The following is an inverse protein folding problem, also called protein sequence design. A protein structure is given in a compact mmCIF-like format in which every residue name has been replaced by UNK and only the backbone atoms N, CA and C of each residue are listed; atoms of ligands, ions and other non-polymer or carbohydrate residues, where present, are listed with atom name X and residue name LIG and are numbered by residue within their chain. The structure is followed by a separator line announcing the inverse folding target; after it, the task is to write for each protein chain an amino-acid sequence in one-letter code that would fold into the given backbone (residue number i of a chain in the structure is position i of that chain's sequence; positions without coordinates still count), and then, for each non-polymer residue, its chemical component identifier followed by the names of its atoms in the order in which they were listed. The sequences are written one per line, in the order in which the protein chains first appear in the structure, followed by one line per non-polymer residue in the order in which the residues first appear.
data_IF_154238488973
#
_entry.id   IF_154238488973
#
_cell.length_a   1.000
_cell.length_b   1.000
_cell.length_c   1.000
_cell.angle_alpha   90.00
_cell.angle_beta   90.00
_cell.angle_gamma   90.00
#
_symmetry.space_group_name_H-M   'P 1'
#
loop_
_entity.id
_entity.type
_entity.pdbx_description
1 polymer ?
#
# COMPACT_ATOMS: atom_id res chain seq x y z
N UNK A 1 82.30 -7.86 24.59
CA UNK A 1 81.66 -8.75 23.19
C UNK A 1 80.33 -8.44 23.51
N UNK A 2 79.90 -7.20 22.97
CA UNK A 2 78.69 -6.53 22.62
C UNK A 2 77.51 -7.72 21.83
N UNK A 3 76.40 -8.06 22.66
CA UNK A 3 75.58 -8.44 21.69
C UNK A 3 75.00 -7.17 21.52
N UNK A 4 73.96 -7.35 20.09
CA UNK A 4 73.48 -6.07 19.65
C UNK A 4 71.68 -6.47 20.21
N UNK A 5 71.25 -5.13 20.61
CA UNK A 5 70.18 -4.78 21.37
C UNK A 5 68.80 -5.14 20.22
N UNK A 6 67.85 -6.00 20.55
CA UNK A 6 66.60 -6.14 19.64
C UNK A 6 66.17 -5.09 19.08
N UNK A 7 65.70 -4.70 18.08
CA UNK A 7 65.21 -3.57 17.49
C UNK A 7 63.85 -3.60 17.42
N UNK A 8 63.29 -3.46 18.30
CA UNK A 8 61.48 -3.90 18.28
C UNK A 8 60.82 -3.07 16.93
N UNK A 9 59.95 -3.84 16.47
CA UNK A 9 59.21 -3.52 15.40
C UNK A 9 57.94 -2.67 16.09
N UNK A 10 57.86 -1.59 16.05
CA UNK A 10 56.76 -1.73 16.02
C UNK A 10 55.61 -1.54 15.26
N UNK A 11 54.25 -2.54 16.08
CA UNK A 11 53.65 -3.46 14.72
C UNK A 11 52.71 -1.70 14.51
N UNK A 12 52.80 -1.37 13.03
CA UNK A 12 52.05 -0.25 12.43
C UNK A 12 50.14 -0.86 13.04
N UNK A 13 49.88 0.34 13.82
CA UNK A 13 48.34 0.17 14.34
C UNK A 13 47.46 0.37 13.46
N UNK A 14 47.62 1.23 12.00
CA UNK A 14 46.40 1.02 11.44
C UNK A 14 46.78 -0.35 10.22
N UNK A 15 47.34 -1.44 10.49
CA UNK A 15 47.18 -2.34 9.61
C UNK A 15 46.54 -3.32 10.67
N UNK A 16 46.59 -3.17 11.66
CA UNK A 16 46.52 -3.92 13.42
C UNK A 16 44.43 -4.06 13.65
N UNK A 17 44.72 -2.26 13.05
CA UNK A 17 42.77 -2.08 13.26
C UNK A 17 42.22 -2.59 11.75
N UNK A 18 42.89 -2.59 10.39
CA UNK A 18 42.24 -3.28 9.38
C UNK A 18 42.01 -4.73 9.54
N UNK A 19 43.09 -5.18 10.06
CA UNK A 19 43.29 -6.79 10.16
C UNK A 19 42.07 -7.37 11.22
N UNK A 20 41.80 -6.56 11.93
CA UNK A 20 40.44 -7.11 12.97
C UNK A 20 39.34 -6.67 12.57
N UNK A 21 38.40 -8.11 12.54
CA UNK A 21 37.06 -8.12 12.10
C UNK A 21 36.21 -7.09 13.02
N UNK A 22 36.54 -6.82 13.88
CA UNK A 22 35.24 -6.02 14.79
C UNK A 22 35.56 -4.55 14.46
N UNK A 23 36.76 -4.11 14.39
CA UNK A 23 37.28 -2.49 14.37
C UNK A 23 36.92 -2.10 12.66
N UNK A 24 37.14 -3.65 11.72
CA UNK A 24 37.01 -3.06 10.55
C UNK A 24 35.40 -2.93 10.37
N UNK A 25 34.55 -3.72 10.88
CA UNK A 25 33.30 -3.60 11.06
C UNK A 25 32.61 -1.92 11.54
N UNK A 26 33.57 -1.64 12.52
CA UNK A 26 32.33 -0.45 12.77
C UNK A 26 33.27 0.35 12.05
N UNK A 27 34.33 0.85 11.60
CA UNK A 27 34.65 1.66 10.70
C UNK A 27 34.11 1.71 9.20
N UNK A 28 34.04 0.44 8.32
CA UNK A 28 33.06 0.32 7.71
C UNK A 28 31.63 1.19 7.85
N UNK A 29 31.01 0.80 9.09
CA UNK A 29 29.31 1.20 9.22
C UNK A 29 29.67 2.87 9.62
N UNK A 30 30.75 3.51 9.99
CA UNK A 30 30.86 4.80 10.25
C UNK A 30 30.89 5.64 9.04
N UNK A 31 31.85 5.07 8.08
CA UNK A 31 31.82 5.32 6.79
C UNK A 31 30.82 5.43 6.11
N UNK A 32 29.85 4.50 6.29
CA UNK A 32 28.63 4.14 5.54
C UNK A 32 27.50 5.09 5.91
N UNK A 33 27.61 5.12 7.33
CA UNK A 33 26.56 6.72 7.74
C UNK A 33 26.74 7.67 7.45
N UNK A 34 28.30 8.02 7.49
CA UNK A 34 28.51 9.57 6.86
C UNK A 34 28.45 9.71 5.28
N UNK A 35 28.39 8.34 4.73
CA UNK A 35 27.91 8.67 2.98
C UNK A 35 26.36 8.71 3.01
N UNK A 36 25.42 8.41 3.53
CA UNK A 36 24.24 8.22 3.47
C UNK A 36 24.37 9.52 4.12
N UNK A 37 24.35 10.08 5.30
CA UNK A 37 23.71 11.47 5.70
C UNK A 37 24.46 12.07 4.83
N UNK A 38 25.49 12.36 4.21
CA UNK A 38 26.32 13.35 3.21
C UNK A 38 25.43 13.29 1.98
N UNK A 39 25.03 12.22 1.80
CA UNK A 39 24.08 11.75 0.45
C UNK A 39 22.57 12.66 0.84
N UNK A 40 22.14 12.13 2.03
CA UNK A 40 20.71 12.62 2.09
C UNK A 40 20.89 14.17 2.33
N UNK A 41 21.99 14.40 3.06
CA UNK A 41 21.87 15.89 2.58
C UNK A 41 22.09 16.37 1.97
N UNK A 42 22.70 16.45 0.83
CA UNK A 42 22.85 16.82 -0.69
C UNK A 42 21.85 16.95 -1.46
N UNK A 43 20.54 15.61 -1.06
CA UNK A 43 19.36 15.54 -1.89
C UNK A 43 18.29 16.92 -1.20
N UNK A 44 18.61 16.79 0.32
CA UNK A 44 17.80 17.83 0.61
C UNK A 44 17.99 19.34 0.10
N UNK A 45 19.50 19.49 0.41
CA UNK A 45 20.02 20.87 0.25
C UNK A 45 19.51 21.05 -1.61
N UNK A 46 19.65 20.09 -2.31
CA UNK A 46 19.16 20.65 -3.78
C UNK A 46 17.45 20.35 -3.71
N UNK A 47 17.31 19.60 -2.97
CA UNK A 47 15.54 20.28 -3.26
C UNK A 47 15.51 21.28 -2.95
N UNK A 48 15.65 21.76 -1.45
CA UNK A 48 15.45 23.15 -0.87
C UNK A 48 15.98 23.77 -2.20
N UNK A 49 16.90 24.19 -2.90
CA UNK A 49 17.57 25.22 -3.55
C UNK A 49 16.34 25.03 -4.92
N UNK A 50 15.84 24.00 -5.63
CA UNK A 50 15.08 23.77 -6.47
C UNK A 50 13.63 24.42 -6.34
N UNK A 51 13.40 23.97 -5.22
CA UNK A 51 12.12 25.03 -4.44
C UNK A 51 11.81 26.39 -4.31
N UNK A 52 13.12 26.80 -3.84
CA UNK A 52 13.31 28.37 -4.10
C UNK A 52 13.32 28.89 -5.57
N UNK A 53 14.04 28.73 -6.11
CA UNK A 53 13.84 28.96 -7.61
C UNK A 53 12.69 28.64 -8.01
N UNK A 54 12.18 27.97 -8.06
CA UNK A 54 10.59 27.56 -8.35
C UNK A 54 9.46 28.92 -8.05
N UNK A 55 10.13 29.31 -6.83
CA UNK A 55 9.19 30.24 -5.88
C UNK A 55 8.41 29.23 -5.17
N UNK A 56 8.52 28.17 -4.65
CA UNK A 56 7.52 27.07 -3.55
C UNK A 56 8.69 27.07 -2.74
N UNK A 57 7.98 27.48 -1.41
CA UNK A 57 8.60 27.17 -0.27
C UNK A 57 8.93 25.87 0.72
N UNK A 58 9.64 25.05 0.92
CA UNK A 58 9.50 23.45 1.42
C UNK A 58 8.81 23.81 2.77
N UNK A 59 6.91 23.45 2.66
CA UNK A 59 6.19 23.59 3.67
C UNK A 59 5.18 22.39 3.80
N UNK A 60 5.25 21.81 4.97
CA UNK A 60 3.63 21.10 5.08
C UNK A 60 2.65 21.90 5.23
N UNK A 61 2.72 22.87 4.87
CA UNK A 61 1.30 23.61 4.94
C UNK A 61 0.51 23.38 3.65
N UNK A 62 0.52 22.89 3.51
CA UNK A 62 -0.23 22.19 1.79
C UNK A 62 -1.32 21.46 1.83
N UNK A 63 -0.75 20.68 3.63
CA UNK A 63 -1.40 19.53 4.00
C UNK A 63 -2.73 20.00 4.63
N UNK A 64 -3.00 21.40 4.89
CA UNK A 64 -4.22 21.97 5.25
C UNK A 64 -4.69 22.91 4.34
N UNK A 65 -3.89 23.03 3.14
CA UNK A 65 -5.24 23.66 2.03
C UNK A 65 -6.10 23.21 1.45
N UNK A 66 -7.16 23.54 1.03
CA UNK A 66 -8.83 22.71 0.28
C UNK A 66 -7.60 22.00 -0.66
N UNK A 67 -8.22 20.63 -0.92
CA UNK A 67 -7.87 19.57 -1.17
C UNK A 67 -7.99 19.92 -3.04
N UNK A 68 -9.68 20.38 -3.47
CA UNK A 68 -9.92 20.75 -4.98
C UNK A 68 -10.80 19.99 -5.90
N UNK A 69 -10.27 18.75 -5.17
CA UNK A 69 -10.68 17.45 -6.28
C UNK A 69 -11.59 16.15 -4.99
N UNK A 70 -12.54 15.87 -5.79
CA UNK A 70 -14.22 15.27 -5.42
C UNK A 70 -13.21 13.83 -5.64
N UNK A 71 -14.30 12.91 -4.28
CA UNK A 71 -13.72 11.44 -3.98
C UNK A 71 -15.25 11.14 -3.95
N UNK A 72 -15.60 10.42 -4.57
CA UNK A 72 -16.58 9.60 -4.61
C UNK A 72 -17.28 8.24 -3.80
N UNK A 73 -16.45 7.84 -3.61
CA UNK A 73 -16.38 6.36 -3.04
C UNK A 73 -15.63 7.07 -1.29
N UNK A 74 -16.49 7.00 -0.33
CA UNK A 74 -16.45 7.58 1.27
C UNK A 74 -17.26 7.13 1.98
N UNK A 75 -17.06 5.66 2.51
CA UNK A 75 -17.58 5.15 3.38
C UNK A 75 -17.53 5.39 4.87
N UNK A 76 -16.38 5.64 4.94
CA UNK A 76 -16.24 5.74 6.41
C UNK A 76 -16.32 7.49 7.17
N UNK A 77 -15.82 8.43 6.38
CA UNK A 77 -15.65 10.04 6.45
C UNK A 77 -16.15 10.61 5.50
N UNK A 78 -17.26 11.67 6.06
CA UNK A 78 -17.68 12.49 5.15
C UNK A 78 -16.66 13.58 4.43
N UNK A 79 -16.18 13.69 2.73
CA UNK A 79 -15.42 14.45 2.38
C UNK A 79 -16.19 15.36 1.43
N UNK A 80 -15.57 16.40 1.29
CA UNK A 80 -15.47 17.74 0.33
C UNK A 80 -14.58 18.12 -0.37
N UNK A 81 -14.10 18.47 -1.60
CA UNK A 81 -13.43 19.07 -2.24
C UNK A 81 -12.69 20.35 -1.50
N UNK A 82 -13.08 20.95 -0.81
CA UNK A 82 -13.23 22.21 0.39
C UNK A 82 -12.52 21.47 1.52
N UNK A 83 -12.31 20.48 1.67
CA UNK A 83 -11.63 20.06 3.27
C UNK A 83 -10.26 19.76 2.85
N UNK A 84 -9.31 19.95 4.14
CA UNK A 84 -7.83 19.67 3.50
C UNK A 84 -7.44 18.13 2.80
N UNK A 85 -6.24 18.47 2.64
CA UNK A 85 -5.67 17.21 1.77
C UNK A 85 -4.98 16.34 3.05
N UNK A 86 -4.96 16.54 4.25
CA UNK A 86 -4.92 15.84 5.27
C UNK A 86 -6.51 14.91 5.50
N UNK A 87 -7.29 15.56 4.83
CA UNK A 87 -8.50 14.64 5.43
C UNK A 87 -8.63 14.08 3.96
N UNK A 88 -8.27 14.37 3.12
CA UNK A 88 -8.34 13.48 1.53
C UNK A 88 -7.45 12.19 2.04
N UNK A 89 -6.56 12.58 2.20
CA UNK A 89 -5.48 11.29 2.59
C UNK A 89 -5.83 10.32 3.65
N UNK A 90 -6.72 10.92 4.31
CA UNK A 90 -7.24 9.78 5.49
C UNK A 90 -8.11 9.12 4.86
N UNK A 91 -9.28 9.77 4.16
CA UNK A 91 -10.27 8.97 3.37
C UNK A 91 -9.46 8.08 2.46
N UNK A 92 -8.86 8.40 1.63
CA UNK A 92 -8.06 7.45 0.68
C UNK A 92 -7.24 6.18 1.68
N UNK A 93 -6.42 5.90 2.67
CA UNK A 93 -5.96 5.33 3.46
C UNK A 93 -6.95 4.35 4.15
N UNK A 94 -8.17 4.56 4.76
CA UNK A 94 -9.31 3.99 5.12
C UNK A 94 -9.95 2.85 3.81
N UNK A 95 -10.17 3.83 2.38
CA UNK A 95 -10.37 3.35 0.94
C UNK A 95 -9.59 2.07 1.01
N UNK A 96 -7.86 2.41 0.81
CA UNK A 96 -7.23 1.52 0.94
C UNK A 96 -7.32 0.05 1.76
N UNK A 97 -7.41 0.37 2.62
CA UNK A 97 -7.26 -0.28 3.82
C UNK A 97 -8.58 -1.14 3.29
N UNK A 98 -10.13 -1.01 3.25
CA UNK A 98 -10.88 -1.64 3.09
C UNK A 98 -10.66 -2.62 1.89
N UNK A 99 -10.25 -2.11 1.02
CA UNK A 99 -10.06 -2.80 -0.75
C UNK A 99 -8.77 -3.89 -0.19
N UNK A 100 -7.94 -3.67 0.63
CA UNK A 100 -6.74 -4.58 0.79
C UNK A 100 -7.56 -5.96 1.84
N UNK A 101 -8.02 -5.42 2.44
CA UNK A 101 -8.53 -6.23 3.63
C UNK A 101 -9.76 -7.53 3.06
N UNK A 102 -10.88 -6.60 2.19
CA UNK A 102 -11.57 -7.21 1.41
C UNK A 102 -10.77 -8.50 0.15
N UNK A 103 -10.57 -7.89 -0.50
CA UNK A 103 -9.32 -8.76 -1.48
C UNK A 103 -8.52 -9.46 -0.86
N UNK A 104 -7.98 -9.16 0.49
CA UNK A 104 -7.64 -10.95 1.09
C UNK A 104 -8.27 -11.79 1.48
N UNK A 105 -9.51 -11.55 1.53
CA UNK A 105 -10.41 -12.50 1.98
C UNK A 105 -10.83 -13.08 0.99
N UNK A 106 -11.52 -12.12 -0.07
CA UNK A 106 -11.76 -13.00 -1.36
C UNK A 106 -10.84 -13.78 -2.21
N UNK A 107 -9.33 -13.02 -1.99
CA UNK A 107 -8.40 -14.29 -2.87
C UNK A 107 -7.90 -15.26 -2.01
N UNK A 108 -8.04 -15.52 -0.65
CA UNK A 108 -7.79 -16.92 0.11
C UNK A 108 -9.25 -18.19 -0.43
N UNK A 109 -10.02 -17.20 -0.28
CA UNK A 109 -11.16 -18.22 -0.38
C UNK A 109 -10.85 -18.67 -2.01
N UNK A 110 -10.79 -17.78 -3.44
CA UNK A 110 -10.28 -17.78 -4.40
C UNK A 110 -9.37 -18.76 -4.43
N UNK A 111 -8.11 -18.54 -4.49
CA UNK A 111 -7.47 -18.98 -4.11
C UNK A 111 -6.74 -20.59 -3.47
N UNK A 112 -7.40 -20.36 -2.60
CA UNK A 112 -7.80 -21.73 -2.12
C UNK A 112 -8.81 -22.85 -2.64
N UNK A 113 -9.92 -22.42 -2.40
CA UNK A 113 -10.62 -23.60 -3.96
C UNK A 113 -10.42 -23.67 -5.35
N UNK A 114 -9.61 -22.73 -6.16
CA UNK A 114 -8.76 -23.16 -7.24
C UNK A 114 -7.60 -23.79 -7.21
N UNK A 115 -6.68 -23.83 -5.45
CA UNK A 115 -5.81 -24.74 -5.17
C UNK A 115 -6.21 -25.95 -5.42
N UNK A 116 -7.23 -26.34 -4.22
CA UNK A 116 -8.21 -27.62 -4.36
C UNK A 116 -8.28 -28.16 -5.25
N UNK A 117 -9.00 -27.09 -6.59
CA UNK A 117 -9.85 -27.87 -7.68
C UNK A 117 -9.05 -28.03 -8.93
N UNK A 118 -7.36 -27.54 -9.00
CA UNK A 118 -6.13 -27.70 -9.20
C UNK A 118 -5.40 -29.28 -9.03
N UNK A 119 -5.65 -30.16 -8.07
CA UNK A 119 -5.42 -31.14 -7.38
C UNK A 119 -6.18 -32.09 -7.64
N UNK A 120 -7.52 -31.61 -8.20
CA UNK A 120 -8.80 -32.78 -8.13
C UNK A 120 -8.23 -33.56 -9.25
N UNK A 121 -8.27 -35.06 -9.02
CA UNK A 121 -8.38 -36.25 -9.94
C UNK A 121 -9.01 -36.39 -10.94
N UNK A 122 -10.00 -35.47 -10.74
CA UNK A 122 -10.80 -34.98 -12.51
C UNK A 122 -9.76 -34.37 -13.32
N UNK A 123 -9.65 -34.78 -14.60
CA UNK A 123 -8.78 -34.27 -15.21
C UNK A 123 -9.25 -33.02 -15.83
N UNK A 124 -10.23 -33.28 -16.60
CA UNK A 124 -10.91 -31.75 -16.85
C UNK A 124 -11.03 -30.88 -16.37
N UNK A 125 -11.31 -30.86 -14.76
CA UNK A 125 -11.83 -29.82 -13.90
C UNK A 125 -10.09 -29.45 -13.74
N UNK A 126 -9.20 -30.30 -13.32
CA UNK A 126 -7.79 -29.84 -13.53
C UNK A 126 -6.98 -28.96 -14.32
N UNK A 127 -7.26 -29.63 -15.66
CA UNK A 127 -6.72 -28.64 -16.81
C UNK A 127 -7.43 -27.53 -16.86
N UNK A 128 -8.33 -27.49 -16.93
CA UNK A 128 -9.48 -26.04 -17.13
C UNK A 128 -8.72 -24.78 -15.83
N UNK A 129 -9.06 -25.63 -14.50
CA UNK A 129 -7.92 -24.37 -13.78
C UNK A 129 -6.43 -24.24 -13.74
N UNK A 130 -5.62 -25.28 -14.33
CA UNK A 130 -5.01 -24.93 -14.56
C UNK A 130 -4.67 -24.01 -15.37
N UNK A 131 -5.38 -24.11 -16.97
CA UNK A 131 -5.57 -22.59 -17.67
C UNK A 131 -5.54 -21.25 -17.62
N UNK A 132 -6.64 -21.28 -16.66
CA UNK A 132 -7.57 -20.40 -16.10
C UNK A 132 -6.34 -19.49 -15.07
N UNK A 133 -5.39 -19.95 -14.51
CA UNK A 133 -4.39 -19.61 -13.08
C UNK A 133 -3.12 -18.87 -14.35
N UNK A 134 -2.87 -19.95 -15.48
CA UNK A 134 -1.56 -19.29 -15.99
C UNK A 134 -1.97 -18.43 -17.26
N UNK A 135 -3.31 -17.99 -17.28
CA UNK A 135 -3.64 -17.35 -17.91
C UNK A 135 -3.72 -15.64 -17.00
N UNK A 136 -4.36 -15.82 -16.25
CA UNK A 136 -4.77 -14.56 -15.05
C UNK A 136 -3.44 -14.23 -14.93
N UNK A 137 -2.49 -15.26 -14.62
CA UNK A 137 -1.03 -14.69 -13.98
C UNK A 137 0.10 -14.17 -15.21
N UNK A 138 -0.29 -14.80 -16.51
CA UNK A 138 0.80 -14.07 -17.27
C UNK A 138 -0.43 -13.12 -17.82
N UNK A 139 -1.07 -12.86 -17.81
CA UNK A 139 -1.74 -11.22 -18.55
C UNK A 139 -1.45 -10.57 -17.69
N UNK A 140 -1.43 -9.02 -18.38
CA UNK A 140 -1.27 -7.78 -16.94
C UNK A 140 -2.39 -7.30 -16.50
N UNK A 141 -1.75 -7.09 -15.42
CA UNK A 141 -3.12 -6.50 -14.40
C UNK A 141 -3.63 -5.44 -14.90
N UNK A 142 -2.89 -4.94 -15.25
CA UNK A 142 -3.50 -3.14 -16.18
C UNK A 142 -4.90 -3.57 -17.21
N UNK A 143 -4.48 -4.47 -18.11
CA UNK A 143 -5.43 -5.39 -18.94
C UNK A 143 -6.78 -5.72 -18.28
N UNK A 144 -6.70 -6.51 -16.86
CA UNK A 144 -8.01 -6.73 -15.64
C UNK A 144 -8.21 -5.48 -16.08
N UNK A 145 -7.81 -4.96 -15.15
CA UNK A 145 -8.49 -3.59 -15.18
C UNK A 145 -9.50 -2.92 -15.84
N UNK A 146 -8.59 -2.48 -16.71
CA UNK A 146 -9.48 -1.63 -18.07
C UNK A 146 -10.58 -2.76 -18.88
N UNK A 147 -10.53 -4.12 -18.99
CA UNK A 147 -11.43 -4.80 -19.24
C UNK A 147 -12.72 -4.88 -18.57
N UNK A 148 -12.52 -5.60 -16.84
CA UNK A 148 -13.26 -5.46 -16.19
C UNK A 148 -14.28 -3.72 -16.38
N UNK A 149 -13.57 -2.50 -16.02
CA UNK A 149 -14.01 -1.47 -15.72
C UNK A 149 -14.98 -1.32 -17.16
N UNK A 150 -14.07 -1.44 -18.02
CA UNK A 150 -15.36 -1.28 -19.53
C UNK A 150 -16.43 -2.30 -18.92
N UNK A 151 -16.65 -3.35 -19.06
CA UNK A 151 -17.72 -4.04 -18.88
C UNK A 151 -18.49 -3.26 -17.63
N UNK A 152 -18.03 -3.00 -16.50
CA UNK A 152 -18.68 -2.31 -15.30
C UNK A 152 -19.65 -0.79 -16.53
N UNK A 153 -18.70 -0.37 -17.31
CA UNK A 153 -19.19 0.83 -17.67
C UNK A 153 -20.56 0.69 -18.83
N UNK A 154 -20.20 -0.56 -19.42
CA UNK A 154 -21.17 -0.30 -20.74
C UNK A 154 -21.94 -1.20 -20.85
N UNK A 155 -22.32 -2.66 -19.12
CA UNK A 155 -23.15 -3.55 -18.90
C UNK A 155 -23.69 -2.83 -18.11
N UNK A 156 -23.17 -1.88 -16.86
CA UNK A 156 -24.49 -1.39 -15.95
C UNK A 156 -25.05 -0.09 -16.31
N UNK A 157 -26.52 0.23 -15.95
CA UNK A 157 -26.51 1.63 -15.83
C UNK A 157 -26.35 2.60 -15.72
N UNK A 158 -26.12 3.65 -16.38
CA UNK A 158 -26.02 4.88 -15.51
C UNK A 158 -26.64 5.49 -14.53
N UNK A 159 -26.42 6.47 -13.81
CA UNK A 159 -26.63 6.62 -12.49
C UNK A 159 -28.19 6.96 -12.58
N UNK A 160 -28.70 7.98 -13.64
CA UNK A 160 -29.90 8.20 -14.09
C UNK A 160 -31.00 7.15 -14.15
N UNK A 161 -30.38 6.08 -14.78
CA UNK A 161 -31.35 4.80 -15.04
C UNK A 161 -30.79 3.60 -14.41
N UNK A 162 -30.07 3.97 -12.90
CA UNK A 162 -30.06 2.76 -11.50
C UNK A 162 -31.20 1.51 -11.67
N UNK A 163 -30.45 0.69 -11.74
CA UNK A 163 -31.36 -0.84 -11.45
C UNK A 163 -32.05 -0.39 -9.94
N UNK A 164 -33.30 0.06 -9.60
CA UNK A 164 -34.02 0.02 -8.50
C UNK A 164 -34.45 -1.28 -7.87
N UNK A 165 -33.46 -1.62 -6.90
CA UNK A 165 -34.07 -2.81 -6.36
C UNK A 165 -35.23 -2.67 -4.92
N UNK A 166 -36.42 -2.65 -4.96
CA UNK A 166 -37.04 -2.38 -3.78
C UNK A 166 -37.24 -1.05 -3.12
N UNK A 167 -37.12 -0.18 -4.07
CA UNK A 167 -36.56 1.16 -3.60
C UNK A 167 -35.90 1.74 -2.69
N UNK A 168 -34.64 0.66 -2.30
CA UNK A 168 -33.80 0.87 -1.13
C UNK A 168 -32.25 0.35 -1.58
N UNK A 169 -32.05 -0.22 -2.91
CA UNK A 169 -31.11 -0.26 -3.54
C UNK A 169 -30.45 0.26 -4.91
N UNK A 170 -29.51 0.30 -4.88
CA UNK A 170 -29.53 0.81 -6.45
C UNK A 170 -28.06 0.93 -7.08
N UNK A 171 -27.60 -0.12 -8.32
CA UNK A 171 -27.34 -0.48 -9.11
C UNK A 171 -27.11 0.42 -9.94
N UNK A 172 -25.78 0.93 -10.65
CA UNK A 172 -24.93 1.56 -11.44
C UNK A 172 -23.39 1.73 -11.69
N UNK A 173 -23.59 2.08 -12.95
CA UNK A 173 -22.14 1.90 -13.12
C UNK A 173 -20.94 3.05 -12.38
N UNK A 174 -21.48 3.44 -11.17
CA UNK A 174 -20.56 3.98 -10.05
C UNK A 174 -20.25 2.97 -9.37
N UNK A 175 -21.23 2.06 -8.95
CA UNK A 175 -21.17 0.96 -8.30
C UNK A 175 -22.50 1.00 -7.65
N UNK A 176 -22.52 0.07 -6.44
CA UNK A 176 -23.28 -0.59 -5.82
C UNK A 176 -24.03 0.29 -4.82
N UNK A 177 -24.88 1.08 -4.31
CA UNK A 177 -25.37 2.03 -3.63
C UNK A 177 -26.34 1.29 -2.55
N UNK A 178 -26.00 1.15 -0.98
CA UNK A 178 -26.76 0.73 -0.27
C UNK A 178 -27.51 1.26 0.87
N UNK A 179 -28.45 1.06 0.98
CA UNK A 179 -28.96 1.77 2.99
C UNK A 179 -28.07 1.78 3.18
N UNK A 180 -27.58 3.12 4.54
CA UNK A 180 -26.50 2.95 5.54
C UNK A 180 -27.53 2.16 6.54
N UNK A 181 -26.87 1.33 7.66
CA UNK A 181 -27.29 0.74 8.61
C UNK A 181 -27.00 2.10 9.75
N UNK A 182 -28.54 2.12 10.29
CA UNK A 182 -28.45 2.95 11.57
C UNK A 182 -28.63 2.42 13.01
N UNK A 183 -27.71 2.40 13.38
CA UNK A 183 -27.61 2.04 14.71
C UNK A 183 -28.54 2.79 16.08
N UNK A 184 -29.07 2.70 16.51
CA UNK A 184 -30.34 3.27 17.35
C UNK A 184 -29.43 2.74 18.96
N UNK A 185 -29.63 3.47 19.59
CA UNK A 185 -29.25 3.64 21.33
C UNK A 185 -29.84 1.97 21.55
N UNK A 186 -29.37 1.60 21.96
CA UNK A 186 -28.94 0.04 22.65
C UNK A 186 -28.60 -1.02 21.76
N UNK A 187 -28.66 -0.78 19.91
CA UNK A 187 -28.34 -1.50 19.26
C UNK A 187 -26.73 -2.68 19.80
N UNK A 188 -26.08 -2.11 20.74
CA UNK A 188 -24.87 -2.87 21.18
C UNK A 188 -25.52 -4.29 22.06
N UNK A 189 -26.79 -4.40 22.51
CA UNK A 189 -27.20 -5.65 23.19
C UNK A 189 -27.43 -6.43 22.22
N UNK A 190 -27.06 -6.51 20.94
CA UNK A 190 -27.44 -7.60 19.86
C UNK A 190 -26.35 -7.89 19.46
N UNK A 191 -24.91 -7.19 19.73
CA UNK A 191 -23.69 -7.84 19.33
C UNK A 191 -23.85 -8.65 20.58
N UNK A 192 -23.61 -7.92 21.91
CA UNK A 192 -23.60 -8.93 23.06
C UNK A 192 -24.54 -10.52 22.98
N UNK A 193 -25.52 -10.23 22.95
CA UNK A 193 -26.26 -11.45 22.20
C UNK A 193 -26.02 -12.21 21.70
N UNK A 194 -25.43 -11.90 20.28
CA UNK A 194 -25.17 -12.59 19.01
C UNK A 194 -23.43 -13.28 19.63
N UNK A 195 -22.77 -13.15 20.56
CA UNK A 195 -21.50 -13.83 21.10
C UNK A 195 -21.80 -14.67 22.05
N UNK A 196 -22.68 -14.42 22.90
CA UNK A 196 -23.24 -15.14 23.86
C UNK A 196 -24.10 -16.85 23.90
N UNK A 197 -24.32 -16.92 22.28
CA UNK A 197 -25.45 -17.78 21.79
C UNK A 197 -24.33 -18.67 20.23
#
# INVERSE_FOLDING_TARGET
MNTPASTEIHPNILLRLWRDKDTRSIFIQIITMVIVFTFLGLIIHNVVINLEIAGKDFSFGFLNYPAGYDITFQPFISYSPTDTHLRAAAVGILNTLLVAVSGVIIATILGFTMGVLRLSNNWLVSRLVYVFLEFTRNVPVLLHILFIYSIFLYVLPVPKKAINISDTVFLTNRGFILPSPVFEDGFEFVWIALLLQ
#
